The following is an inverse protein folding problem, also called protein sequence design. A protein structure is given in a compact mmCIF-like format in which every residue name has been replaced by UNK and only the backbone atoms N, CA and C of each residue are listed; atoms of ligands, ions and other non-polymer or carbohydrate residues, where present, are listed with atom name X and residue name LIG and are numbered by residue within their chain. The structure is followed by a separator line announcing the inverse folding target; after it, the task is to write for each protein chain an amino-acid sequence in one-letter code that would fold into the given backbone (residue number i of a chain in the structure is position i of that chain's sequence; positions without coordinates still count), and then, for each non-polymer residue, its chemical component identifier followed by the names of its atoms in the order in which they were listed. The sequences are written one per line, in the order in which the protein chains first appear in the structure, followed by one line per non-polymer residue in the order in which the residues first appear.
data_IF_868970014473
#
_entry.id   IF_868970014473
#
_cell.length_a   1.000
_cell.length_b   1.000
_cell.length_c   1.000
_cell.angle_alpha   90.00
_cell.angle_beta   90.00
_cell.angle_gamma   90.00
#
_symmetry.space_group_name_H-M   'P 1'
#
loop_
_entity.id
_entity.type
_entity.pdbx_description
1 polymer ?
#
# COMPACT_ATOMS: atom_id res chain seq x y z
N UNK A 1 -31.64 -10.09 13.70
CA UNK A 1 -30.42 -10.60 13.05
C UNK A 1 -29.14 -9.85 13.67
N UNK A 2 -28.33 -10.69 13.77
CA UNK A 2 -27.15 -10.06 14.14
C UNK A 2 -26.27 -9.62 13.49
N UNK A 3 -26.04 -8.43 13.00
CA UNK A 3 -24.63 -7.77 12.78
C UNK A 3 -23.81 -8.24 13.23
N UNK A 4 -22.72 -9.76 13.18
CA UNK A 4 -21.53 -9.66 13.89
C UNK A 4 -20.88 -8.27 13.26
N UNK A 5 -20.33 -7.61 14.80
CA UNK A 5 -19.35 -6.29 14.55
C UNK A 5 -18.30 -6.80 13.91
N UNK A 6 -17.92 -6.91 12.48
CA UNK A 6 -16.61 -6.85 11.93
C UNK A 6 -15.73 -6.37 12.49
N UNK A 7 -14.49 -7.06 12.94
CA UNK A 7 -12.97 -5.67 14.05
C UNK A 7 -12.39 -5.27 12.64
N UNK A 8 -12.75 -3.78 12.89
CA UNK A 8 -12.02 -3.18 11.77
C UNK A 8 -10.91 -3.46 11.33
N UNK A 9 -10.00 -3.68 11.93
CA UNK A 9 -8.73 -4.78 11.72
C UNK A 9 -8.21 -5.99 10.78
N UNK A 10 -9.77 -6.84 11.31
CA UNK A 10 -9.43 -7.52 10.03
C UNK A 10 -10.37 -7.18 8.57
N UNK A 11 -11.07 -6.52 8.91
CA UNK A 11 -12.23 -5.60 7.59
C UNK A 11 -10.55 -4.77 6.97
N UNK A 12 -9.80 -3.88 7.36
CA UNK A 12 -8.35 -3.39 6.60
C UNK A 12 -7.21 -4.56 6.34
N UNK A 13 -7.26 -6.06 6.66
CA UNK A 13 -6.23 -6.54 6.92
C UNK A 13 -6.82 -7.31 5.32
N UNK A 14 -7.66 -7.64 5.21
CA UNK A 14 -8.71 -8.30 4.34
C UNK A 14 -8.62 -7.10 2.64
N UNK A 15 -8.99 -5.85 3.13
CA UNK A 15 -8.53 -5.40 1.56
C UNK A 15 -7.11 -5.02 1.67
N UNK A 16 -6.48 -5.00 2.40
CA UNK A 16 -5.15 -4.64 2.21
C UNK A 16 -4.67 -6.34 0.84
N UNK A 17 -4.65 -7.22 1.57
CA UNK A 17 -4.61 -8.83 1.18
C UNK A 17 -5.00 -9.01 -0.26
N UNK A 18 -6.76 -8.54 -0.63
CA UNK A 18 -7.07 -8.62 -1.77
C UNK A 18 -6.39 -7.28 -2.84
N UNK A 19 -6.13 -6.28 -2.41
CA UNK A 19 -5.46 -5.33 -3.30
C UNK A 19 -4.06 -5.89 -3.52
N UNK A 20 -3.33 -6.49 -2.98
CA UNK A 20 -1.67 -7.05 -3.23
C UNK A 20 -2.05 -8.35 -4.08
N UNK A 21 -3.36 -9.04 -3.77
CA UNK A 21 -3.21 -10.01 -4.84
C UNK A 21 -4.18 -9.85 -6.20
N UNK A 22 -4.63 -8.56 -5.70
CA UNK A 22 -5.30 -8.03 -7.56
C UNK A 22 -4.26 -7.28 -8.19
N UNK A 23 -2.99 -6.66 -7.68
CA UNK A 23 -2.03 -5.97 -8.46
C UNK A 23 -0.83 -7.20 -8.60
N UNK A 24 -0.89 -8.39 -7.84
CA UNK A 24 -0.12 -9.01 -8.69
C UNK A 24 -1.06 -9.99 -9.77
N UNK A 25 -1.95 -10.10 -9.99
CA UNK A 25 -2.46 -10.69 -11.28
C UNK A 25 -2.81 -9.88 -12.33
N UNK A 26 -2.57 -8.78 -12.28
CA UNK A 26 -2.73 -7.67 -12.93
C UNK A 26 -1.38 -7.42 -13.96
N UNK A 27 -0.06 -7.24 -12.85
CA UNK A 27 0.81 -7.72 -13.09
C UNK A 27 1.48 -8.87 -14.33
N UNK A 28 0.90 -9.70 -13.72
CA UNK A 28 0.83 -11.12 -14.56
C UNK A 28 0.28 -10.82 -15.97
N UNK A 29 -0.44 -9.75 -16.18
CA UNK A 29 -1.57 -9.62 -17.27
C UNK A 29 -0.48 -8.88 -17.99
N UNK A 30 0.23 -7.73 -17.45
CA UNK A 30 1.05 -7.37 -18.32
C UNK A 30 2.19 -8.09 -18.80
N UNK A 31 2.71 -9.22 -17.96
CA UNK A 31 3.70 -9.25 -19.01
C UNK A 31 3.69 -10.49 -19.99
N UNK A 32 2.27 -11.01 -19.85
CA UNK A 32 1.81 -12.05 -20.69
C UNK A 32 1.34 -10.94 -22.52
N UNK A 33 0.64 -9.82 -22.08
CA UNK A 33 0.47 -8.70 -23.00
C UNK A 33 2.28 -8.17 -23.77
N UNK A 34 2.92 -8.25 -22.64
CA UNK A 34 4.19 -7.66 -23.18
C UNK A 34 5.04 -8.95 -24.17
N UNK A 35 4.52 -10.06 -23.88
CA UNK A 35 5.20 -11.17 -24.31
C UNK A 35 4.16 -11.39 -25.55
N UNK A 36 3.17 -11.23 -25.91
CA UNK A 36 2.36 -11.59 -27.01
C UNK A 36 2.83 -10.27 -27.83
N UNK A 37 3.16 -9.18 -27.23
CA UNK A 37 3.29 -7.63 -28.16
C UNK A 37 5.10 -8.30 -28.76
N UNK A 38 5.82 -8.52 -27.90
CA UNK A 38 6.92 -9.29 -29.01
C UNK A 38 6.62 -10.19 -29.63
N UNK A 39 6.18 -11.64 -29.70
CA UNK A 39 5.84 -12.52 -30.45
C UNK A 39 5.11 -11.80 -31.87
N UNK A 40 4.13 -10.56 -31.65
CA UNK A 40 3.96 -10.34 -32.75
C UNK A 40 4.73 -9.75 -33.65
N UNK A 41 5.62 -8.90 -32.93
CA UNK A 41 6.71 -8.29 -33.74
C UNK A 41 7.90 -8.92 -34.45
N UNK A 42 8.45 -10.22 -33.75
CA UNK A 42 8.61 -11.25 -34.36
C UNK A 42 8.44 -11.86 -35.51
N UNK A 43 6.78 -12.22 -35.38
CA UNK A 43 6.57 -12.99 -37.05
C UNK A 43 6.36 -11.39 -37.31
N UNK A 44 6.09 -10.11 -37.31
CA UNK A 44 6.34 -9.36 -38.94
C UNK A 44 7.21 -9.24 -38.83
N UNK A 45 8.99 -9.22 -38.16
CA UNK A 45 9.83 -8.98 -38.93
C UNK A 45 10.43 -10.61 -39.59
N UNK A 46 9.91 -11.51 -39.50
CA UNK A 46 9.69 -12.58 -40.11
C UNK A 46 9.29 -12.66 -41.80
N UNK A 47 8.17 -11.93 -41.59
CA UNK A 47 7.23 -11.78 -43.02
C UNK A 47 7.74 -10.66 -43.89
N UNK A 48 8.32 -9.63 -42.70
CA UNK A 48 9.33 -8.62 -43.69
C UNK A 48 10.68 -8.78 -44.69
N UNK A 49 11.12 -9.94 -43.76
CA UNK A 49 12.39 -10.72 -44.20
C UNK A 49 12.17 -11.72 -45.33
N UNK A 50 11.29 -12.20 -44.71
CA UNK A 50 10.97 -13.53 -45.80
C UNK A 50 10.39 -13.13 -47.26
N UNK A 51 9.58 -12.32 -47.37
CA UNK A 51 9.38 -11.03 -48.73
C UNK A 51 10.08 -10.97 -49.76
N UNK A 52 10.97 -11.71 -50.90
CA UNK A 52 11.72 -11.13 -51.92
C UNK A 52 11.20 -10.56 -52.82
N UNK A 53 10.71 -9.34 -52.07
CA UNK A 53 9.90 -7.97 -53.10
C UNK A 53 10.71 -8.07 -54.31
N UNK A 54 9.86 -8.24 -55.59
CA UNK A 54 10.40 -8.12 -56.84
C UNK A 54 10.37 -7.16 -57.35
N UNK A 55 11.43 -5.79 -57.30
CA UNK A 55 11.13 -4.30 -57.90
C UNK A 55 11.11 -4.01 -59.16
N UNK A 56 9.71 -4.43 -59.71
CA UNK A 56 9.70 -3.46 -60.92
C UNK A 56 10.13 -2.19 -60.79
N UNK A 57 10.92 -1.94 -61.88
CA UNK A 57 11.66 -0.28 -62.34
C UNK A 57 10.75 -0.07 -63.20
N UNK A 58 9.79 -0.28 -63.63
CA UNK A 58 8.75 0.54 -64.58
C UNK A 58 7.63 1.02 -63.41
N UNK A 59 7.03 0.01 -62.08
CA UNK A 59 6.46 0.54 -61.15
C UNK A 59 6.83 1.24 -59.84
N UNK A 60 8.02 1.82 -59.45
CA UNK A 60 8.53 2.38 -57.99
C UNK A 60 7.13 2.33 -57.25
N UNK A 61 5.83 2.41 -57.71
CA UNK A 61 4.87 2.51 -56.47
C UNK A 61 4.19 1.32 -55.89
N UNK A 62 4.54 0.14 -57.02
CA UNK A 62 4.17 -1.15 -56.74
C UNK A 62 4.50 -1.83 -55.27
N UNK A 63 5.84 -1.56 -54.99
CA UNK A 63 6.78 -2.07 -53.92
C UNK A 63 5.82 -1.73 -52.31
N UNK A 64 5.84 -0.41 -52.98
CA UNK A 64 5.14 0.62 -51.66
C UNK A 64 3.67 -0.05 -51.46
N UNK A 65 2.74 0.11 -52.40
CA UNK A 65 1.64 -0.58 -52.07
C UNK A 65 1.56 -1.94 -51.18
N UNK A 66 2.04 -2.42 -51.80
CA UNK A 66 2.55 -3.91 -51.15
C UNK A 66 2.49 -3.85 -49.59
N UNK A 67 3.91 -2.88 -49.32
CA UNK A 67 4.03 -2.78 -47.66
C UNK A 67 3.17 -2.31 -46.69
N UNK A 68 2.37 -1.26 -47.63
CA UNK A 68 1.70 -0.07 -46.53
C UNK A 68 0.35 -0.90 -45.97
N UNK A 69 0.10 -1.60 -46.88
CA UNK A 69 -1.31 -2.64 -46.20
C UNK A 69 -1.33 -3.27 -44.88
N UNK A 70 0.15 -3.75 -44.72
CA UNK A 70 0.74 -4.75 -43.70
C UNK A 70 1.22 -3.51 -42.83
N UNK A 71 1.61 -2.40 -42.95
CA UNK A 71 2.20 -1.16 -42.20
C UNK A 71 0.56 -0.81 -41.35
N UNK A 72 -0.40 -0.65 -42.26
CA UNK A 72 -1.45 -0.06 -41.90
C UNK A 72 -1.87 -1.30 -40.16
N UNK A 73 -1.94 -2.20 -41.25
CA UNK A 73 -2.81 -3.45 -40.01
C UNK A 73 -1.52 -3.33 -38.40
N UNK A 74 -0.34 -3.68 -39.12
CA UNK A 74 0.70 -3.47 -37.50
C UNK A 74 -0.08 -2.18 -36.52
N UNK A 75 -0.31 -0.77 -37.80
CA UNK A 75 -0.39 0.15 -36.47
C UNK A 75 -1.72 0.55 -35.71
N UNK A 76 -2.99 -0.52 -36.01
CA UNK A 76 -3.57 -0.66 -35.95
C UNK A 76 -3.71 -1.74 -34.35
N UNK A 77 -3.09 -3.02 -34.45
CA UNK A 77 -2.77 -3.67 -33.49
C UNK A 77 -1.89 -3.08 -32.62
N UNK A 78 -0.88 -2.39 -32.76
CA UNK A 78 0.69 -1.72 -32.15
C UNK A 78 -0.69 -0.41 -30.86
N UNK A 79 -1.34 -0.05 -31.85
CA UNK A 79 -2.73 1.45 -30.81
C UNK A 79 -3.65 0.67 -29.79
N UNK A 80 -3.91 -0.48 -30.39
CA UNK A 80 -4.88 -1.57 -29.60
C UNK A 80 -4.01 -2.23 -28.32
N UNK A 81 -2.99 -2.68 -28.67
CA UNK A 81 -2.28 -3.28 -27.28
C UNK A 81 -1.91 -1.88 -26.43
N UNK A 82 -1.52 -0.71 -27.10
CA UNK A 82 -1.49 0.24 -26.38
C UNK A 82 -2.33 0.98 -25.96
N UNK A 83 -3.10 0.96 -25.82
CA UNK A 83 -4.78 1.58 -25.53
C UNK A 83 -4.84 0.33 -24.19
N UNK A 84 -4.66 -1.11 -24.31
CA UNK A 84 -5.16 -2.36 -23.60
C UNK A 84 -4.02 -1.75 -22.70
N UNK A 85 -2.81 -1.73 -22.83
CA UNK A 85 -1.96 -1.64 -21.53
C UNK A 85 -2.06 -0.46 -20.82
N UNK A 86 -2.31 1.18 -21.39
CA UNK A 86 -2.78 1.86 -20.45
C UNK A 86 -3.95 1.64 -19.29
N UNK A 87 -5.05 0.98 -20.05
CA UNK A 87 -6.10 0.84 -19.45
C UNK A 87 -5.64 -0.16 -17.96
N UNK A 88 -4.91 -1.48 -18.12
CA UNK A 88 -4.08 -1.95 -17.13
C UNK A 88 -3.39 -1.18 -16.47
N UNK A 89 -2.75 -0.35 -16.43
CA UNK A 89 -1.47 0.54 -16.34
C UNK A 89 -2.85 1.47 -14.84
N UNK A 90 -3.91 1.80 -15.36
CA UNK A 90 -4.80 2.45 -14.27
C UNK A 90 -5.17 1.69 -13.57
N UNK A 91 -5.71 0.51 -14.00
CA UNK A 91 -6.57 -0.58 -12.87
C UNK A 91 -5.30 -1.17 -11.98
N UNK A 92 -3.67 -0.71 -12.40
CA UNK A 92 -2.90 -1.03 -11.48
C UNK A 92 -2.82 0.25 -10.37
N UNK A 93 -2.82 1.67 -10.99
CA UNK A 93 -2.75 2.47 -10.20
C UNK A 93 -4.07 2.37 -9.41
N UNK A 94 -5.08 2.17 -9.40
CA UNK A 94 -6.01 2.27 -8.60
C UNK A 94 -5.88 1.08 -8.15
N UNK A 95 -5.31 -0.04 -7.77
CA UNK A 95 -4.78 -0.83 -6.29
C UNK A 95 -3.95 -0.26 -5.73
N UNK A 96 -3.06 -0.32 -6.03
CA UNK A 96 -1.92 0.57 -5.81
C UNK A 96 -2.51 1.67 -4.81
N UNK A 97 -3.57 2.72 -5.06
CA UNK A 97 -4.10 3.69 -4.01
C UNK A 97 -5.16 3.38 -2.88
N UNK A 98 -5.37 1.68 -3.38
CA UNK A 98 -6.28 1.42 -2.49
C UNK A 98 -5.21 0.15 -1.70
N UNK A 99 -4.27 -0.26 -1.67
CA UNK A 99 -3.66 -0.81 -0.72
C UNK A 99 -2.56 0.21 0.08
N UNK A 100 -2.34 1.45 -0.27
CA UNK A 100 -2.41 2.78 0.59
C UNK A 100 -2.74 3.25 1.46
N UNK A 101 -4.29 3.44 1.08
CA UNK A 101 -5.51 3.47 1.73
C UNK A 101 -5.49 2.49 3.23
N UNK A 102 -5.63 0.81 2.78
CA UNK A 102 -6.04 -0.05 4.01
C UNK A 102 -4.76 -0.25 4.59
N UNK A 103 -3.75 0.30 4.33
CA UNK A 103 -1.83 0.92 5.53
C UNK A 103 -2.22 1.79 6.39
N UNK A 104 -3.11 2.70 6.04
CA UNK A 104 -2.93 4.46 6.43
C UNK A 104 -4.78 4.11 7.48
N UNK A 105 -5.61 3.07 6.83
CA UNK A 105 -6.37 2.73 8.07
C UNK A 105 -6.23 1.80 9.06
N UNK A 106 -5.05 0.81 8.93
CA UNK A 106 -4.16 0.06 10.03
C UNK A 106 -3.63 1.22 10.88
N UNK A 107 -2.62 1.96 10.08
CA UNK A 107 -1.91 2.87 10.96
C UNK A 107 -3.48 4.47 12.08
N UNK A 108 -4.11 4.27 11.67
CA UNK A 108 -5.31 5.31 12.44
C UNK A 108 -5.90 4.01 13.49
N UNK A 109 -5.73 2.92 13.26
CA UNK A 109 -6.67 1.71 14.19
C UNK A 109 -5.57 1.61 15.25
N UNK A 110 -3.80 1.46 14.86
CA UNK A 110 -2.83 0.73 15.57
C UNK A 110 -1.67 1.97 15.69
N UNK A 111 -2.12 2.68 16.46
CA UNK A 111 -1.00 3.72 16.70
C UNK A 111 0.50 3.36 17.51
N UNK A 112 0.46 2.43 17.77
CA UNK A 112 2.19 1.69 17.95
C UNK A 112 3.09 0.93 16.44
N UNK A 113 2.26 1.75 15.38
CA UNK A 113 2.66 1.20 14.19
C UNK A 113 3.10 2.47 13.68
N UNK A 114 3.95 3.21 13.74
CA UNK A 114 4.16 4.42 13.60
C UNK A 114 4.97 3.91 11.68
N UNK A 115 5.32 3.09 11.23
CA UNK A 115 5.88 3.07 10.48
C UNK A 115 4.56 3.17 9.13
N UNK A 116 3.34 2.61 9.49
CA UNK A 116 2.19 2.15 8.38
C UNK A 116 1.71 3.28 7.86
N UNK A 117 1.88 4.48 8.64
CA UNK A 117 1.08 5.77 8.03
C UNK A 117 1.77 6.24 6.57
N UNK A 118 3.79 6.00 7.01
CA UNK A 118 4.86 6.14 5.95
C UNK A 118 4.70 4.76 4.44
N UNK A 119 4.10 3.42 4.77
CA UNK A 119 3.49 3.53 4.06
C UNK A 119 3.00 4.11 2.48
N UNK A 120 1.85 4.86 3.07
CA UNK A 120 0.66 5.07 2.41
C UNK A 120 1.24 6.34 1.47
N UNK A 121 1.93 7.19 2.48
CA UNK A 121 2.64 8.19 1.47
C UNK A 121 3.79 7.75 0.99
N UNK A 122 4.77 6.71 0.15
CA UNK A 122 5.29 6.09 -0.36
C UNK A 122 4.71 5.68 -1.71
N UNK A 123 2.98 5.33 -1.41
CA UNK A 123 2.58 4.37 -2.55
C UNK A 123 2.23 5.64 -3.15
N UNK A 124 1.44 6.94 -2.34
CA UNK A 124 0.86 7.67 -3.06
C UNK A 124 2.10 8.65 -4.29
N UNK A 125 3.11 8.76 -3.33
CA UNK A 125 4.58 9.34 -4.28
C UNK A 125 4.67 9.13 -5.30
N UNK A 126 4.74 7.62 -5.40
CA UNK A 126 4.84 6.67 -6.37
C UNK A 126 3.40 7.01 -7.31
N UNK A 127 2.25 6.71 -6.80
CA UNK A 127 1.57 7.11 -7.99
C UNK A 127 1.67 8.86 -8.64
N UNK A 128 1.97 9.62 -7.82
CA UNK A 128 2.04 10.82 -8.31
C UNK A 128 3.33 10.92 -9.15
N UNK A 129 4.37 10.82 -8.43
CA UNK A 129 6.08 10.70 -9.53
C UNK A 129 5.05 9.82 -10.64
N UNK A 130 4.76 8.94 -10.96
CA UNK A 130 4.14 7.83 -12.59
C UNK A 130 3.20 8.65 -13.12
N UNK A 131 2.48 9.12 -12.39
CA UNK A 131 1.30 9.91 -13.27
C UNK A 131 2.08 11.67 -14.27
N UNK A 132 2.90 12.28 -12.80
CA UNK A 132 3.64 13.51 -13.53
C UNK A 132 4.89 12.99 -14.83
N UNK A 133 5.43 11.77 -14.69
CA UNK A 133 6.18 11.77 -15.57
C UNK A 133 5.49 10.80 -16.72
N UNK A 134 4.21 10.41 -17.17
CA UNK A 134 4.05 10.33 -17.90
C UNK A 134 3.11 11.65 -18.53
N UNK A 135 2.68 12.53 -18.41
CA UNK A 135 2.28 13.90 -18.23
C UNK A 135 2.77 14.82 -18.91
N UNK A 136 4.42 15.43 -18.41
CA UNK A 136 5.45 16.38 -18.85
C UNK A 136 6.20 15.35 -19.62
N UNK A 137 6.11 15.63 -20.70
CA UNK A 137 7.66 15.32 -21.75
C UNK A 137 9.08 15.76 -20.92
N UNK A 138 9.84 14.85 -22.04
CA UNK A 138 11.20 15.47 -21.96
C UNK A 138 11.84 14.79 -20.70
N UNK A 139 12.99 15.37 -20.31
CA UNK A 139 14.30 14.90 -18.96
C UNK A 139 13.45 15.24 -17.97
N UNK A 140 12.58 15.99 -17.63
CA UNK A 140 11.59 16.32 -15.60
C UNK A 140 10.55 15.19 -15.88
N UNK A 141 10.16 14.82 -17.09
CA UNK A 141 9.29 13.78 -16.91
C UNK A 141 9.84 12.50 -16.40
N UNK A 142 10.44 12.06 -17.24
CA UNK A 142 12.04 10.67 -16.17
C UNK A 142 12.26 11.03 -15.18
N UNK A 143 12.61 12.35 -14.66
CA UNK A 143 13.06 12.60 -13.05
C UNK A 143 11.81 12.32 -12.40
N UNK A 144 10.67 12.63 -12.23
CA UNK A 144 9.49 12.53 -12.14
C UNK A 144 8.91 11.11 -11.42
N UNK A 145 8.85 10.43 -12.52
CA UNK A 145 9.32 8.70 -12.80
C UNK A 145 10.25 8.47 -11.99
N UNK A 146 11.34 8.26 -11.64
CA UNK A 146 12.49 8.26 -11.00
C UNK A 146 12.06 8.35 -9.77
N UNK A 147 12.00 9.47 -9.39
CA UNK A 147 11.62 9.90 -7.69
C UNK A 147 10.45 8.99 -7.37
N UNK A 148 9.22 8.98 -8.72
CA UNK A 148 8.07 8.00 -8.34
C UNK A 148 8.65 6.69 -7.68
N UNK A 149 9.54 6.19 -8.38
CA UNK A 149 10.39 4.73 -8.04
C UNK A 149 10.92 4.52 -6.86
N UNK A 150 11.96 6.22 -6.53
CA UNK A 150 12.37 5.90 -4.84
C UNK A 150 11.53 6.30 -4.34
N UNK A 151 10.02 6.66 -4.59
CA UNK A 151 8.69 6.50 -3.72
C UNK A 151 8.12 5.37 -3.22
N UNK A 152 8.19 4.62 -4.24
CA UNK A 152 8.00 3.06 -4.21
C UNK A 152 8.53 2.14 -3.19
N UNK A 153 9.66 2.52 -3.47
CA UNK A 153 10.86 1.66 -2.83
C UNK A 153 10.83 2.63 -1.23
N UNK A 154 10.46 3.16 -0.91
CA UNK A 154 10.62 3.81 0.41
C UNK A 154 9.25 3.21 0.94
N UNK A 155 8.16 3.15 0.25
CA UNK A 155 6.88 2.46 0.80
C UNK A 155 7.06 1.11 1.06
N UNK A 156 7.48 0.40 0.28
CA UNK A 156 7.88 -1.02 0.34
C UNK A 156 9.04 -1.16 1.65
N UNK A 157 9.81 0.06 1.77
CA UNK A 157 10.71 -0.80 2.74
C UNK A 157 9.71 -0.27 4.06
N UNK A 158 8.99 0.74 4.05
CA UNK A 158 8.31 0.66 5.49
C UNK A 158 6.65 -0.76 5.68
N UNK A 159 6.35 -1.35 4.56
CA UNK A 159 5.86 -2.42 4.73
C UNK A 159 6.68 -2.99 5.38
N UNK A 160 8.06 -3.85 4.88
CA UNK A 160 9.08 -4.54 5.31
C UNK A 160 9.10 -3.92 6.68
N UNK A 161 9.37 -2.92 7.56
CA UNK A 161 9.75 -2.21 8.88
C UNK A 161 8.35 -3.11 9.25
N UNK A 162 7.18 -2.40 9.21
CA UNK A 162 5.76 -2.50 9.43
C UNK A 162 5.57 -3.90 9.97
N UNK A 163 5.76 -5.12 9.10
CA UNK A 163 5.82 -6.62 9.02
C UNK A 163 7.04 -7.21 10.75
N UNK A 164 8.37 -6.49 10.45
CA UNK A 164 8.93 -6.79 11.71
C UNK A 164 8.50 -6.10 13.16
N UNK A 165 8.13 -4.82 13.05
CA UNK A 165 7.36 -4.64 14.25
C UNK A 165 5.96 -5.45 14.54
N UNK A 166 5.51 -6.09 13.46
CA UNK A 166 4.16 -7.13 13.75
C UNK A 166 4.95 -8.25 14.49
N UNK A 167 6.15 -8.74 13.91
CA UNK A 167 6.83 -10.04 14.49
C UNK A 167 7.72 -9.55 15.79
N UNK A 168 7.96 -8.49 16.05
CA UNK A 168 8.42 -8.04 17.59
C UNK A 168 7.64 -7.93 18.67
N UNK A 169 5.55 -7.57 18.07
CA UNK A 169 4.54 -7.74 19.07
C UNK A 169 4.08 -9.39 18.89
N UNK A 170 4.74 -10.52 18.32
CA UNK A 170 4.52 -11.99 18.67
C UNK A 170 3.20 -12.09 17.69
N UNK A 171 2.90 -11.01 17.16
CA UNK A 171 1.38 -11.18 15.73
C UNK A 171 2.13 -11.99 14.70
N UNK A 172 3.26 -12.25 14.58
CA UNK A 172 3.87 -12.39 13.17
C UNK A 172 4.97 -13.92 13.77
N UNK A 173 4.48 -14.96 13.30
CA UNK A 173 5.11 -16.14 14.24
C UNK A 173 6.41 -15.91 12.74
N UNK A 174 6.64 -15.57 11.20
CA UNK A 174 8.03 -15.57 10.33
C UNK A 174 8.08 -13.73 10.12
N UNK A 175 9.77 -14.10 9.69
CA UNK A 175 10.49 -13.00 9.42
C UNK A 175 9.30 -12.24 8.11
N UNK A 176 9.40 -11.37 7.64
CA UNK A 176 8.98 -10.53 6.43
C UNK A 176 9.78 -11.24 5.05
N UNK A 177 9.18 -11.36 4.12
CA UNK A 177 9.71 -11.81 2.75
C UNK A 177 10.78 -10.78 2.10
N UNK A 178 12.02 -10.81 2.12
CA UNK A 178 13.15 -10.18 1.75
C UNK A 178 12.91 -9.75 0.72
N UNK A 179 12.52 -11.13 -0.56
CA UNK A 179 11.96 -11.28 -1.93
C UNK A 179 11.48 -9.38 -2.52
N UNK A 180 10.68 -9.15 -1.68
CA UNK A 180 10.17 -7.49 -2.18
C UNK A 180 10.82 -6.39 -2.08
N UNK A 181 12.22 -6.53 -1.14
CA UNK A 181 13.00 -5.19 -1.27
C UNK A 181 13.85 -5.91 -2.05
N UNK A 182 14.36 -6.97 -1.95
CA UNK A 182 15.04 -7.50 -3.57
C UNK A 182 14.57 -6.66 -4.89
N UNK A 183 12.98 -7.44 -5.03
CA UNK A 183 12.79 -6.50 -6.44
C UNK A 183 12.52 -5.51 -6.55
N UNK A 184 12.25 -4.74 -5.20
CA UNK A 184 12.20 -3.08 -5.31
C UNK A 184 14.00 -2.48 -5.96
N UNK A 185 14.50 -3.00 -5.19
CA UNK A 185 16.01 -2.79 -5.91
C UNK A 185 16.34 -2.88 -6.86
N UNK A 186 15.91 -4.19 -7.92
CA UNK A 186 16.15 -4.33 -9.03
C UNK A 186 15.75 -3.48 -10.14
N UNK A 187 14.39 -3.29 -9.67
CA UNK A 187 13.65 -1.80 -10.23
C UNK A 187 13.77 -0.88 -10.25
N UNK A 188 14.47 -0.09 -8.67
CA UNK A 188 15.24 1.00 -8.70
C UNK A 188 16.47 1.02 -9.81
N UNK A 189 17.50 -0.13 -9.81
CA UNK A 189 18.42 -0.06 -10.50
C UNK A 189 18.12 0.21 -11.85
N UNK A 190 17.58 -0.31 -12.42
CA UNK A 190 16.46 -0.95 -13.87
C UNK A 190 16.46 0.82 -14.28
N UNK A 191 15.45 1.00 -13.36
CA UNK A 191 15.14 2.86 -13.71
C UNK A 191 16.36 3.99 -13.36
N UNK A 192 17.44 3.81 -12.85
CA UNK A 192 18.34 4.35 -12.43
C UNK A 192 19.14 4.33 -14.29
N UNK A 193 19.27 3.02 -14.31
CA UNK A 193 20.18 2.55 -15.70
C UNK A 193 19.08 3.44 -16.52
N UNK A 194 18.11 3.05 -16.75
CA UNK A 194 17.12 3.43 -18.27
C UNK A 194 17.16 5.52 -18.15
N UNK A 195 17.07 5.68 -17.11
CA UNK A 195 17.40 7.21 -16.98
C UNK A 195 18.77 7.59 -17.78
N UNK A 196 19.96 7.29 -16.90
CA UNK A 196 21.33 7.47 -17.38
C UNK A 196 22.08 7.04 -18.52
N UNK A 197 21.17 6.35 -19.39
CA UNK A 197 21.72 5.46 -20.61
C UNK A 197 20.32 5.78 -21.42
N UNK A 198 19.75 7.33 -21.70
CA UNK A 198 18.47 7.44 -22.29
C UNK A 198 18.28 6.97 -23.62
N UNK A 199 19.09 6.66 -24.37
CA UNK A 199 19.49 6.14 -25.65
C UNK A 199 18.84 4.66 -26.03
N UNK A 200 19.38 3.60 -25.02
CA UNK A 200 19.55 2.60 -25.40
C UNK A 200 17.89 1.63 -24.82
N UNK A 201 16.91 1.65 -25.91
CA UNK A 201 15.16 1.47 -24.97
C UNK A 201 15.72 0.05 -24.58
N UNK A 202 16.43 -0.88 -24.98
CA UNK A 202 16.39 -2.76 -25.22
C UNK A 202 17.82 -3.12 -24.21
N UNK A 203 18.46 -2.24 -23.48
CA UNK A 203 19.74 -2.51 -22.77
C UNK A 203 19.72 -3.31 -21.65
N UNK A 204 20.39 -2.85 -20.93
CA UNK A 204 21.17 -3.81 -19.48
C UNK A 204 19.94 -3.54 -18.66
N UNK A 205 19.47 -2.23 -19.08
CA UNK A 205 18.48 -1.78 -17.44
C UNK A 205 16.90 -1.98 -18.02
N UNK A 206 16.61 -2.80 -19.11
CA UNK A 206 15.14 -3.20 -19.44
C UNK A 206 15.28 -4.70 -18.71
N UNK A 207 16.54 -5.08 -18.78
CA UNK A 207 16.58 -6.76 -17.83
C UNK A 207 16.92 -7.06 -16.91
N UNK A 208 16.96 -6.01 -15.92
CA UNK A 208 17.13 -5.65 -14.85
C UNK A 208 15.56 -5.31 -14.05
N UNK A 209 14.97 -4.60 -14.49
CA UNK A 209 13.47 -3.98 -15.12
C UNK A 209 12.88 -4.97 -14.63
N UNK A 210 12.91 -5.86 -15.96
CA UNK A 210 12.09 -7.13 -16.10
C UNK A 210 12.42 -8.37 -14.48
N UNK A 211 13.41 -8.38 -14.41
CA UNK A 211 13.63 -9.34 -13.34
C UNK A 211 13.00 -8.32 -11.83
N UNK A 212 13.21 -7.25 -12.02
CA UNK A 212 12.19 -6.63 -10.85
C UNK A 212 11.14 -6.32 -10.92
N UNK A 213 10.63 -6.59 -11.69
CA UNK A 213 9.11 -6.67 -12.41
C UNK A 213 8.29 -8.06 -12.16
N UNK A 214 9.28 -9.31 -11.81
CA UNK A 214 9.05 -10.82 -11.76
C UNK A 214 8.96 -11.03 -10.41
N UNK A 215 9.67 -10.65 -9.75
CA UNK A 215 10.66 -10.38 -8.21
C UNK A 215 9.63 -9.67 -7.90
N UNK A 216 8.83 -8.83 -8.54
CA UNK A 216 7.47 -7.67 -7.55
C UNK A 216 6.10 -8.71 -7.67
N UNK A 217 6.01 -9.09 -8.81
CA UNK A 217 4.98 -10.44 -8.86
C UNK A 217 5.15 -11.18 -7.73
N UNK A 218 6.23 -12.11 -7.29
CA UNK A 218 6.57 -12.92 -6.58
C UNK A 218 6.70 -12.37 -4.94
N UNK A 219 7.01 -11.20 -4.69
CA UNK A 219 6.70 -10.55 -3.59
C UNK A 219 5.75 -9.84 -3.07
N UNK A 220 4.49 -9.48 -3.95
CA UNK A 220 2.89 -9.27 -3.75
C UNK A 220 2.44 -10.47 -3.61
N UNK A 221 2.73 -11.78 -3.89
CA UNK A 221 1.93 -12.80 -3.86
C UNK A 221 2.72 -13.56 -2.15
N UNK A 222 3.63 -13.33 -1.90
CA UNK A 222 4.00 -13.87 -0.83
C UNK A 222 3.62 -12.54 0.56
N UNK A 223 3.73 -11.64 0.13
CA UNK A 223 2.71 -10.77 0.84
C UNK A 223 1.26 -10.57 1.14
N UNK A 224 0.83 -10.80 0.07
CA UNK A 224 -0.88 -11.30 0.17
C UNK A 224 -0.99 -12.46 1.37
N UNK A 225 -0.20 -13.46 1.26
CA UNK A 225 -0.08 -14.96 1.95
C UNK A 225 0.55 -14.44 3.68
N UNK A 226 1.22 -13.66 3.88
CA UNK A 226 1.97 -13.07 4.61
C UNK A 226 0.96 -11.94 5.60
N UNK A 227 -0.09 -11.15 5.05
CA UNK A 227 -0.99 -10.61 5.66
C UNK A 227 -2.05 -11.43 6.13
N UNK A 228 -2.23 -12.85 5.39
CA UNK A 228 -3.52 -13.23 6.11
C UNK A 228 -3.43 -14.15 7.09
N UNK A 229 -1.82 -14.05 7.51
CA UNK A 229 -1.05 -14.90 8.62
C UNK A 229 -1.17 -13.99 10.06
N UNK A 230 -1.50 -12.84 9.76
CA UNK A 230 -1.00 -11.90 10.86
C UNK A 230 -2.04 -12.10 12.14
N UNK A 231 -2.19 -12.35 12.91
CA UNK A 231 -2.71 -12.56 13.97
C UNK A 231 -3.63 -10.98 14.64
N UNK A 232 -4.93 -10.63 15.18
CA UNK A 232 -5.15 -9.51 15.63
C UNK A 232 -4.88 -9.55 17.25
N UNK A 233 -4.28 -8.44 17.88
CA UNK A 233 -3.27 -8.14 18.87
C UNK A 233 -4.54 -8.87 20.29
N UNK A 234 -4.73 -9.55 20.58
CA UNK A 234 -5.21 -10.03 21.69
C UNK A 234 -5.00 -9.05 22.63
N UNK A 235 -6.18 -8.23 23.15
CA UNK A 235 -6.16 -7.20 24.15
C UNK A 235 -5.74 -8.00 25.38
N UNK A 236 -4.51 -8.07 25.72
CA UNK A 236 -4.61 -9.02 26.81
C UNK A 236 -5.51 -7.86 27.79
N UNK A 237 -6.10 -8.56 29.08
CA UNK A 237 -7.08 -8.26 29.70
C UNK A 237 -6.20 -7.52 30.75
N UNK A 238 -6.72 -6.22 30.22
CA UNK A 238 -5.72 -5.77 31.58
C UNK A 238 -6.52 -5.75 32.67
N UNK A 239 -5.35 -6.49 33.50
CA UNK A 239 -5.75 -7.10 34.97
C UNK A 239 -5.75 -6.27 36.00
N UNK A 240 -6.99 -5.78 36.34
CA UNK A 240 -7.17 -4.87 37.45
C UNK A 240 -6.08 -4.47 38.33
N UNK A 241 -5.44 -3.53 38.28
CA UNK A 241 -4.53 -2.71 38.88
C UNK A 241 -4.40 -3.50 40.03
N UNK A 242 -3.46 -3.99 40.30
CA UNK A 242 -2.75 -4.79 41.67
C UNK A 242 -2.85 -3.94 42.85
N UNK A 243 -3.56 -3.43 43.74
CA UNK A 243 -3.33 -2.65 44.42
C UNK A 243 -1.77 -2.77 45.34
N UNK A 244 -1.34 -1.61 44.86
CA UNK A 244 -0.01 -1.77 46.09
C UNK A 244 -0.61 -0.97 47.45
N UNK A 245 -0.80 -1.59 48.45
CA UNK A 245 -1.03 -1.27 49.60
C UNK A 245 -0.58 0.49 49.85
N UNK A 246 -1.75 0.99 49.90
CA UNK A 246 -1.80 2.57 49.92
C UNK A 246 -0.75 2.72 51.88
N UNK A 247 0.29 3.07 51.32
CA UNK A 247 1.70 3.80 52.46
C UNK A 247 0.61 5.26 53.32
N UNK A 248 0.23 5.28 53.90
CA UNK A 248 -0.40 6.96 54.71
C UNK A 248 0.74 7.69 54.56
N UNK A 249 0.86 8.99 54.27
CA UNK A 249 1.98 10.12 54.20
C UNK A 249 1.73 10.51 55.86
N UNK A 250 2.52 10.38 56.45
CA UNK A 250 2.94 10.76 57.99
C UNK A 250 3.11 12.56 57.75
N UNK A 251 2.15 13.20 59.13
CA UNK A 251 1.97 14.46 58.76
C UNK A 251 3.51 15.11 59.62
N UNK A 252 3.34 16.38 59.01
CA UNK A 252 3.85 17.98 59.60
C UNK A 252 3.41 18.85 59.16
N UNK A 253 3.46 19.68 60.12
CA UNK A 253 2.20 20.94 60.45
C UNK A 253 3.27 22.82 60.60
N UNK A 254 2.09 23.42 60.14
CA UNK A 254 2.32 25.07 60.23
C UNK A 254 3.41 25.95 60.28
N UNK A 255 3.44 26.74 59.14
CA UNK A 255 2.63 28.49 59.11
C UNK A 255 3.04 29.18 58.39
N UNK A 256 2.60 30.54 57.98
CA UNK A 256 1.01 31.16 57.89
C UNK A 256 1.36 32.38 57.10
N UNK A 257 0.60 32.49 56.31
CA UNK A 257 -0.36 33.84 55.50
C UNK A 257 0.22 34.98 54.89
N UNK A 258 -0.10 35.23 53.87
CA UNK A 258 -1.61 35.42 52.96
C UNK A 258 -1.79 36.34 51.64
N UNK A 259 -3.23 36.36 51.02
CA UNK A 259 -3.78 36.84 50.61
C UNK A 259 -3.45 36.94 48.70
N UNK A 260 -4.15 36.56 47.65
CA UNK A 260 -5.77 36.74 47.84
C UNK A 260 -6.71 36.83 46.75
N UNK A 261 -7.76 36.32 46.39
CA UNK A 261 -8.85 36.07 45.94
C UNK A 261 -8.65 36.16 43.41
N UNK A 262 -9.72 35.43 43.20
CA UNK A 262 -11.28 35.49 43.19
C UNK A 262 -11.72 34.60 42.59
N UNK A 263 -13.16 34.35 42.96
CA UNK A 263 -14.06 33.41 42.82
C UNK A 263 -14.95 33.98 41.56
N UNK A 264 -15.82 32.97 41.26
CA UNK A 264 -16.79 31.87 41.63
C UNK A 264 -17.55 31.40 40.29
N UNK A 265 -18.08 30.72 40.36
CA UNK A 265 -19.04 30.32 41.60
C UNK A 265 -19.34 28.15 41.16
N UNK A 266 -19.59 28.05 42.21
CA UNK A 266 -20.45 26.48 42.72
C UNK A 266 -21.56 26.19 41.81
N UNK A 267 -22.09 25.01 41.65
CA UNK A 267 -22.98 24.30 42.13
C UNK A 267 -22.74 22.98 42.92
N UNK A 268 -22.87 22.99 44.08
CA UNK A 268 -22.77 21.67 45.06
C UNK A 268 -24.12 20.65 44.81
N UNK A 269 -23.72 19.35 43.93
CA UNK A 269 -24.73 18.32 44.37
C UNK A 269 -24.23 17.40 44.66
N UNK A 270 -24.39 16.88 46.32
CA UNK A 270 -23.72 15.31 46.38
C UNK A 270 -24.34 14.24 45.60
N UNK A 271 -23.52 14.23 44.55
CA UNK A 271 -23.89 12.95 43.62
C UNK A 271 -23.86 11.56 44.34
N UNK A 272 -24.77 11.01 45.25
CA UNK A 272 -24.44 9.77 45.72
C UNK A 272 -24.09 8.57 44.13
N UNK A 273 -23.29 7.91 44.31
CA UNK A 273 -22.57 7.09 43.08
C UNK A 273 -22.80 5.85 43.79
N UNK A 274 -23.08 4.93 42.18
CA UNK A 274 -22.98 3.43 42.47
C UNK A 274 -22.07 2.83 41.17
N UNK A 275 -21.53 1.55 41.96
CA UNK A 275 -20.78 0.90 41.10
C UNK A 275 -21.33 0.04 40.43
N UNK A 276 -20.62 -0.39 39.05
CA UNK A 276 -21.78 -1.39 38.30
C UNK A 276 -21.16 -2.75 39.04
N UNK A 277 -21.78 -3.92 39.29
CA UNK A 277 -21.74 -5.06 39.92
C UNK A 277 -20.95 -6.14 39.04
N UNK A 278 -20.84 -5.61 37.75
CA UNK A 278 -20.30 -6.45 36.46
C UNK A 278 -18.92 -6.02 36.14
N UNK A 279 -18.83 -4.51 36.18
CA UNK A 279 -17.82 -4.05 35.39
C UNK A 279 -16.92 -2.62 35.76
N UNK A 280 -17.50 -2.74 37.36
CA UNK A 280 -16.95 -2.08 38.76
C UNK A 280 -16.79 -0.15 38.05
N UNK A 281 -17.62 -0.10 36.94
CA UNK A 281 -18.14 1.53 36.28
C UNK A 281 -18.37 2.20 37.52
N UNK A 282 -17.62 3.65 37.78
CA UNK A 282 -18.70 4.33 38.46
C UNK A 282 -20.25 5.10 37.61
N UNK A 283 -21.22 5.00 38.30
CA UNK A 283 -22.35 5.81 37.72
C UNK A 283 -23.39 6.52 38.67
N UNK A 284 -24.47 7.28 38.27
CA UNK A 284 -24.68 7.81 39.38
C UNK A 284 -25.58 6.76 39.40
N UNK A 285 -26.85 7.56 41.09
CA UNK A 285 -27.71 6.58 41.33
C UNK A 285 -29.12 6.47 40.48
N UNK A 286 -29.22 7.63 39.77
CA UNK A 286 -30.15 7.50 39.03
C UNK A 286 -30.34 6.55 37.37
N UNK A 287 -29.24 6.20 37.35
CA UNK A 287 -28.59 5.24 36.29
C UNK A 287 -29.17 3.86 36.29
N UNK A 288 -30.11 3.68 35.41
CA UNK A 288 -30.82 2.09 35.09
C UNK A 288 -30.02 1.17 34.96
N UNK A 289 -28.87 1.38 33.84
CA UNK A 289 -28.21 0.71 33.04
C UNK A 289 -26.34 1.32 33.41
N UNK A 290 -25.41 0.74 33.54
CA UNK A 290 -24.04 0.57 33.64
C UNK A 290 -24.02 1.83 32.17
N UNK A 291 -23.34 3.06 32.24
CA UNK A 291 -22.84 4.02 31.11
C UNK A 291 -21.69 3.04 30.15
N UNK A 292 -21.09 2.02 30.95
CA UNK A 292 -19.87 1.13 30.24
C UNK A 292 -20.10 -0.09 29.49
N UNK A 293 -20.93 -0.81 30.44
CA UNK A 293 -21.08 -2.14 30.04
C UNK A 293 -22.71 -2.71 29.74
N UNK A 294 -23.75 -1.66 29.71
CA UNK A 294 -25.31 -1.71 29.32
C UNK A 294 -25.85 -2.75 30.56
N UNK A 295 -25.17 -2.91 31.34
CA UNK A 295 -25.62 -4.02 32.41
C UNK A 295 -26.92 -3.52 33.52
N UNK A 296 -27.99 -3.90 33.48
CA UNK A 296 -28.70 -3.46 34.14
C UNK A 296 -28.03 -2.89 36.26
N UNK A 297 -28.49 -1.70 36.68
CA UNK A 297 -28.10 -1.45 37.64
C UNK A 297 -29.56 -1.29 38.72
N UNK A 298 -29.64 -2.39 39.81
CA UNK A 298 -30.43 -2.43 40.60
C UNK A 298 -30.39 -1.06 41.75
#
# INVERSE_FOLDING_TARGET
MYQTQVNPFELSKRKISESSGKIAKLLIAVVALLFVLIILVMIMLAIAGGSSVVIDPSNPYAAVGAMFSSFIVLGIFILLIALAFIVIQIMVLVQYYKLGQGFSEVANMDPSLPNAKNISFGIYGYIMGYVLGLIIPGTFGKIMALLGTFSLAAGFYFIYETFEDFRKQGRFGKPASKKLFIAVAFTLIGNIMNFVNSIAMIGVGGFFGLIGFILLIIGLKDLERDILLVTPTETVPTQPPTQTPYQAPTSVPTSPAPEQSNQSPQTQDATQVKFCPNCGTKNELQDKFCISCGTKLD
#
